data_IF_909459782441
#
_entry.id   IF_909459782441
#
_cell.length_a   1.000
_cell.length_b   1.000
_cell.length_c   1.000
_cell.angle_alpha   90.00
_cell.angle_beta   90.00
_cell.angle_gamma   90.00
#
_symmetry.space_group_name_H-M   'P 1'
#
loop_
_entity.id
_entity.type
_entity.pdbx_description
1 polymer ?
#
# COMPACT_ATOMS: atom_id res chain seq x y z
N UNK A 1 -11.05 37.99 -7.56
CA UNK A 1 -11.20 36.14 -7.89
C UNK A 1 -11.99 35.85 -7.27
N UNK A 2 -13.12 35.94 -7.33
CA UNK A 2 -13.69 34.85 -6.51
C UNK A 2 -14.89 33.78 -7.24
N UNK A 3 -13.60 32.37 -7.39
CA UNK A 3 -14.50 31.46 -7.77
C UNK A 3 -15.04 31.11 -7.05
N UNK A 4 -16.58 30.89 -7.11
CA UNK A 4 -17.52 30.11 -6.19
C UNK A 4 -17.89 28.53 -7.16
N UNK A 5 -17.03 27.61 -6.99
CA UNK A 5 -17.67 26.26 -7.43
C UNK A 5 -18.73 26.01 -7.39
N UNK A 6 -19.63 25.98 -8.39
CA UNK A 6 -20.81 25.99 -8.45
C UNK A 6 -21.26 23.86 -8.26
N UNK A 7 -21.39 23.69 -7.47
CA UNK A 7 -22.14 22.28 -6.91
C UNK A 7 -23.51 21.93 -7.74
N UNK A 8 -23.49 21.38 -8.71
CA UNK A 8 -24.29 21.01 -9.40
C UNK A 8 -25.49 20.20 -8.19
N UNK A 9 -26.23 21.07 -8.34
CA UNK A 9 -27.50 19.94 -7.53
C UNK A 9 -27.70 18.56 -7.70
N UNK A 10 -27.80 17.63 -7.94
CA UNK A 10 -28.61 16.21 -8.21
C UNK A 10 -29.91 16.28 -7.92
N UNK A 11 -30.79 17.24 -8.41
CA UNK A 11 -32.29 16.95 -8.14
C UNK A 11 -32.83 15.94 -9.11
N UNK A 12 -32.72 14.69 -8.17
CA UNK A 12 -34.04 13.54 -8.33
C UNK A 12 -35.17 13.96 -8.98
N UNK A 13 -35.21 13.61 -10.65
CA UNK A 13 -36.12 14.01 -10.51
C UNK A 13 -37.36 13.27 -10.53
N UNK A 14 -38.45 13.42 -9.55
CA UNK A 14 -39.42 13.07 -8.92
C UNK A 14 -40.82 13.96 -10.73
N UNK A 15 -40.08 12.63 -11.70
CA UNK A 15 -41.54 12.53 -12.71
C UNK A 15 -42.75 12.29 -12.29
N UNK A 16 -42.84 13.39 -11.95
CA UNK A 16 -45.03 13.31 -11.49
C UNK A 16 -45.56 13.40 -13.16
N UNK A 17 -45.76 11.65 -13.55
CA UNK A 17 -46.61 11.17 -14.17
C UNK A 17 -47.91 11.91 -14.94
N UNK A 18 -47.59 12.60 -15.79
CA UNK A 18 -48.57 13.66 -16.26
C UNK A 18 -48.94 12.88 -17.53
N UNK A 19 -49.91 11.93 -17.49
CA UNK A 19 -49.74 11.21 -18.74
C UNK A 19 -51.80 11.50 -19.48
N UNK A 20 -51.96 12.78 -19.82
CA UNK A 20 -53.42 13.42 -20.14
C UNK A 20 -54.02 12.58 -20.98
N UNK A 21 -53.93 11.50 -21.36
CA UNK A 21 -54.68 9.89 -22.00
C UNK A 21 -55.16 9.45 -20.86
N UNK A 22 -54.21 9.01 -19.79
CA UNK A 22 -54.87 8.48 -18.58
C UNK A 22 -55.99 8.79 -18.08
N UNK A 23 -55.25 10.51 -17.57
CA UNK A 23 -56.69 10.98 -17.17
C UNK A 23 -58.06 10.88 -17.77
N UNK A 24 -57.79 10.86 -18.99
CA UNK A 24 -58.90 10.94 -20.11
C UNK A 24 -59.93 9.30 -19.64
N UNK A 25 -59.06 8.11 -19.28
CA UNK A 25 -59.72 6.81 -19.20
C UNK A 25 -59.97 6.92 -17.91
N UNK A 26 -59.60 7.75 -17.15
CA UNK A 26 -59.96 7.77 -15.96
C UNK A 26 -61.28 7.99 -15.48
N UNK A 27 -61.68 8.97 -16.33
CA UNK A 27 -62.72 10.01 -16.18
C UNK A 27 -63.50 9.94 -16.70
N UNK A 28 -63.76 9.76 -18.37
CA UNK A 28 -64.65 10.08 -19.53
C UNK A 28 -65.48 8.89 -19.45
N UNK A 29 -64.96 7.93 -18.62
CA UNK A 29 -66.13 6.93 -18.91
C UNK A 29 -67.09 6.18 -17.57
N UNK A 30 -67.54 6.84 -16.79
CA UNK A 30 -68.41 6.20 -15.58
C UNK A 30 -68.73 5.12 -15.76
N UNK A 31 -68.65 3.94 -15.16
CA UNK A 31 -69.66 2.86 -15.09
C UNK A 31 -69.61 2.89 -13.49
N UNK A 32 -70.60 3.12 -12.92
CA UNK A 32 -70.17 2.91 -11.39
C UNK A 32 -71.57 1.43 -10.96
N UNK A 33 -72.16 0.55 -11.96
CA UNK A 33 -72.35 -0.15 -11.72
C UNK A 33 -71.90 -1.81 -12.00
N UNK A 34 -70.41 -1.28 -12.88
CA UNK A 34 -69.73 -2.00 -13.53
C UNK A 34 -70.52 -2.75 -14.33
N UNK A 35 -71.60 -2.72 -15.32
CA UNK A 35 -72.17 -3.63 -15.85
C UNK A 35 -71.88 -3.87 -17.73
N UNK A 36 -71.91 -4.82 -17.70
CA UNK A 36 -70.63 -5.71 -18.63
C UNK A 36 -69.14 -5.82 -18.42
N UNK A 37 -68.73 -5.43 -17.11
CA UNK A 37 -67.34 -5.81 -16.90
C UNK A 37 -66.84 -6.68 -17.14
N UNK A 38 -65.40 -7.29 -17.18
CA UNK A 38 -64.74 -8.52 -17.68
C UNK A 38 -64.87 -8.90 -15.96
N UNK A 39 -64.43 -9.97 -15.68
CA UNK A 39 -64.33 -10.58 -14.29
C UNK A 39 -63.00 -10.18 -13.71
N UNK A 40 -62.56 -10.23 -12.54
CA UNK A 40 -61.27 -9.61 -11.96
C UNK A 40 -60.70 -10.34 -12.61
N UNK A 41 -60.26 -11.83 -12.81
CA UNK A 41 -58.95 -12.46 -12.86
C UNK A 41 -58.92 -12.04 -14.64
N UNK A 42 -59.76 -11.87 -15.40
CA UNK A 42 -59.22 -11.62 -16.53
C UNK A 42 -58.83 -10.45 -16.64
N UNK A 43 -58.87 -9.24 -16.04
CA UNK A 43 -58.46 -7.96 -15.21
C UNK A 43 -56.84 -8.00 -14.87
N UNK A 44 -56.46 -8.79 -13.73
CA UNK A 44 -55.15 -9.12 -13.20
C UNK A 44 -54.85 -9.89 -14.53
N UNK A 45 -54.94 -11.11 -15.47
CA UNK A 45 -54.31 -11.80 -16.33
C UNK A 45 -53.98 -10.50 -17.59
N UNK A 46 -54.77 -9.62 -17.71
CA UNK A 46 -54.44 -8.51 -19.05
C UNK A 46 -53.16 -7.50 -18.51
N UNK A 47 -53.81 -6.34 -17.00
CA UNK A 47 -52.60 -6.03 -16.23
C UNK A 47 -51.16 -6.47 -16.09
N UNK A 48 -50.93 -8.14 -15.82
CA UNK A 48 -49.85 -8.84 -15.70
C UNK A 48 -49.34 -9.16 -17.16
N UNK A 49 -50.00 -8.90 -18.03
CA UNK A 49 -49.72 -9.47 -19.21
C UNK A 49 -49.33 -10.81 -19.75
N UNK A 50 -50.51 -11.69 -19.14
CA UNK A 50 -50.19 -13.21 -19.61
C UNK A 50 -51.76 -13.01 -20.61
N UNK A 51 -52.44 -12.22 -21.38
CA UNK A 51 -52.99 -12.29 -21.69
C UNK A 51 -52.95 -11.13 -23.73
N UNK A 52 -52.46 -11.65 -24.26
CA UNK A 52 -52.63 -11.24 -25.49
C UNK A 52 -53.45 -9.68 -25.95
N UNK A 53 -53.12 -8.91 -27.02
CA UNK A 53 -53.23 -7.30 -27.15
C UNK A 53 -54.85 -7.45 -27.92
N UNK A 54 -54.99 -8.88 -28.45
CA UNK A 54 -56.11 -9.59 -29.30
C UNK A 54 -57.70 -9.46 -28.54
N UNK A 55 -56.93 -9.93 -27.34
CA UNK A 55 -58.37 -10.21 -26.31
C UNK A 55 -59.56 -9.21 -25.88
N UNK A 56 -60.71 -9.49 -26.65
CA UNK A 56 -61.73 -8.46 -26.30
C UNK A 56 -62.05 -7.89 -24.62
N UNK A 57 -61.38 -8.29 -24.08
CA UNK A 57 -61.36 -7.63 -22.67
C UNK A 57 -60.03 -5.97 -22.85
N UNK A 58 -59.67 -5.75 -24.12
CA UNK A 58 -58.90 -5.15 -24.15
C UNK A 58 -59.90 -3.89 -24.67
N UNK A 59 -60.63 -4.23 -25.31
CA UNK A 59 -61.70 -2.88 -26.08
C UNK A 59 -62.62 -2.77 -25.14
N UNK A 60 -62.81 -2.93 -24.22
CA UNK A 60 -64.08 -2.71 -22.55
C UNK A 60 -63.16 -1.75 -21.79
N UNK A 61 -62.01 -1.95 -21.36
CA UNK A 61 -60.91 -1.48 -20.93
C UNK A 61 -60.84 0.45 -21.45
N UNK A 62 -60.60 0.21 -22.73
CA UNK A 62 -60.62 1.65 -23.39
C UNK A 62 -61.70 2.59 -22.79
N UNK A 63 -63.15 1.72 -22.96
CA UNK A 63 -64.31 2.82 -22.96
C UNK A 63 -64.92 2.25 -21.33
N UNK A 64 -63.94 2.36 -20.26
CA UNK A 64 -64.73 2.13 -18.88
C UNK A 64 -63.97 2.21 -18.12
N UNK A 65 -63.78 3.31 -17.60
CA UNK A 65 -63.16 4.21 -16.22
C UNK A 65 -62.69 3.49 -15.36
N UNK A 66 -63.37 2.68 -14.46
CA UNK A 66 -63.50 2.05 -13.63
C UNK A 66 -62.53 0.51 -13.84
N UNK A 67 -62.69 -0.26 -15.04
CA UNK A 67 -62.01 -0.84 -15.70
C UNK A 67 -60.45 -0.76 -15.83
N UNK A 68 -60.37 0.57 -16.53
CA UNK A 68 -59.26 0.94 -16.79
C UNK A 68 -58.30 1.70 -15.34
N UNK A 69 -58.73 1.74 -14.68
CA UNK A 69 -58.25 2.41 -13.08
C UNK A 69 -57.86 0.82 -12.22
N UNK A 70 -58.75 -0.48 -12.46
CA UNK A 70 -58.12 -1.59 -12.25
C UNK A 70 -56.79 -1.96 -13.20
N UNK A 71 -56.85 -2.06 -14.15
CA UNK A 71 -56.01 -2.34 -15.08
C UNK A 71 -54.74 -1.30 -14.63
N UNK A 72 -54.58 -0.25 -14.10
CA UNK A 72 -53.76 0.75 -14.15
C UNK A 72 -52.96 0.37 -12.38
N UNK A 73 -53.81 -0.20 -11.27
CA UNK A 73 -53.37 -0.73 -10.58
C UNK A 73 -52.10 -1.44 -10.89
N UNK A 74 -52.57 -2.53 -11.31
CA UNK A 74 -52.02 -4.02 -11.94
C UNK A 74 -50.68 -3.82 -12.63
N UNK A 75 -50.73 -2.73 -13.38
CA UNK A 75 -49.46 -1.75 -14.52
C UNK A 75 -48.64 -1.69 -13.65
N UNK A 76 -48.95 -0.54 -13.05
CA UNK A 76 -47.97 0.44 -11.82
C UNK A 76 -47.46 -0.63 -11.31
N UNK A 77 -48.26 -1.15 -10.38
CA UNK A 77 -47.42 -2.18 -9.52
C UNK A 77 -46.56 -3.00 -10.32
N UNK A 78 -46.71 -4.16 -11.49
CA UNK A 78 -45.38 -4.79 -12.46
C UNK A 78 -44.11 -4.02 -12.72
N UNK A 79 -44.63 -2.83 -12.98
CA UNK A 79 -43.63 -1.76 -13.37
C UNK A 79 -43.10 -1.23 -12.42
N UNK A 80 -43.27 -0.96 -10.64
CA UNK A 80 -42.64 -0.15 -10.09
C UNK A 80 -41.38 -1.76 -9.32
N UNK A 81 -42.09 -2.91 -9.69
CA UNK A 81 -41.38 -4.21 -9.07
C UNK A 81 -40.26 -3.91 -10.27
N UNK A 82 -40.21 -3.72 -11.47
CA UNK A 82 -39.40 -4.26 -12.55
C UNK A 82 -38.35 -2.70 -12.33
N UNK A 83 -38.55 -1.92 -11.66
CA UNK A 83 -37.79 -0.53 -11.55
C UNK A 83 -37.32 -0.73 -10.38
N UNK A 84 -37.52 -1.37 -9.24
CA UNK A 84 -37.11 -1.66 -8.27
C UNK A 84 -35.82 -2.63 -8.29
N UNK A 85 -35.99 -3.49 -8.73
CA UNK A 85 -35.27 -4.82 -9.16
C UNK A 85 -34.42 -4.12 -9.92
N UNK A 86 -34.08 -3.06 -11.01
CA UNK A 86 -33.00 -2.28 -11.54
C UNK A 86 -32.45 -1.61 -10.59
N UNK A 87 -32.80 -0.69 -9.91
CA UNK A 87 -32.46 0.55 -8.78
C UNK A 87 -31.92 -0.49 -7.72
N UNK A 88 -31.88 -1.72 -7.56
CA UNK A 88 -31.18 -2.66 -5.83
C UNK A 88 -29.84 -2.94 -7.06
N UNK A 89 -30.13 -3.54 -8.13
CA UNK A 89 -28.94 -4.02 -9.23
C UNK A 89 -27.82 -2.82 -9.41
N UNK A 90 -28.39 -1.69 -9.59
CA UNK A 90 -27.65 -0.84 -9.58
C UNK A 90 -26.58 -0.03 -8.50
N UNK A 91 -27.39 -0.17 -7.41
CA UNK A 91 -26.84 -0.22 -6.11
C UNK A 91 -25.69 -1.01 -5.75
N UNK A 92 -26.26 -2.11 -5.86
CA UNK A 92 -24.95 -3.49 -5.82
C UNK A 92 -23.89 -2.84 -6.82
N UNK A 93 -23.80 -2.77 -7.81
CA UNK A 93 -22.76 -2.79 -8.73
C UNK A 93 -21.80 -1.46 -8.52
N UNK A 94 -22.75 -0.32 -8.32
CA UNK A 94 -21.99 1.05 -7.67
C UNK A 94 -21.31 0.83 -6.30
N UNK A 95 -21.32 0.19 -5.30
CA UNK A 95 -20.79 -0.13 -4.27
C UNK A 95 -19.90 -1.05 -4.17
N UNK A 96 -19.78 -2.10 -5.16
CA UNK A 96 -18.62 -3.07 -5.82
C UNK A 96 -17.69 -1.73 -5.72
N UNK A 97 -17.56 -1.35 -6.95
CA UNK A 97 -16.83 -0.56 -7.65
C UNK A 97 -15.60 0.25 -6.69
N UNK A 98 -16.51 1.19 -5.91
CA UNK A 98 -16.34 1.98 -4.41
C UNK A 98 -15.02 0.92 -3.22
N UNK A 99 -15.70 -0.04 -3.27
CA UNK A 99 -15.46 -0.84 -2.65
C UNK A 99 -13.53 -1.65 -3.00
N UNK A 100 -13.73 -1.60 -4.50
CA UNK A 100 -11.97 -2.21 -5.02
C UNK A 100 -11.32 -0.82 -4.79
N UNK A 101 -11.65 0.21 -5.09
CA UNK A 101 -10.92 1.58 -4.81
C UNK A 101 -10.41 1.56 -3.68
N UNK A 102 -11.07 1.42 -2.75
CA UNK A 102 -11.03 1.52 -1.36
C UNK A 102 -9.46 0.40 -0.86
N UNK A 103 -9.86 -0.59 -1.54
CA UNK A 103 -8.82 -1.60 -1.03
C UNK A 103 -7.55 -1.51 -1.69
N UNK A 104 -7.68 -1.17 -3.31
CA UNK A 104 -6.45 -1.15 -4.00
C UNK A 104 -5.59 0.32 -3.28
N UNK A 105 -6.05 1.39 -2.93
CA UNK A 105 -5.45 2.79 -1.76
C UNK A 105 -5.06 2.03 -1.06
N UNK A 106 -5.53 1.15 -0.10
CA UNK A 106 -5.28 0.63 1.50
C UNK A 106 -4.13 0.08 0.79
N UNK A 107 -4.05 -1.02 0.15
CA UNK A 107 -2.90 -1.90 -0.66
C UNK A 107 -1.34 -0.81 -0.97
N UNK A 108 -1.88 0.17 -1.65
CA UNK A 108 -1.03 0.93 -1.95
C UNK A 108 -0.21 1.85 -1.34
N UNK A 109 -1.19 2.17 -0.02
CA UNK A 109 -0.67 2.98 1.25
C UNK A 109 0.32 2.12 2.03
N UNK A 110 -0.06 0.74 1.92
CA UNK A 110 0.63 0.10 2.82
C UNK A 110 2.17 -0.75 2.21
N UNK A 111 2.02 -0.33 0.83
CA UNK A 111 3.28 -1.00 0.11
C UNK A 111 4.32 0.29 0.39
N UNK A 112 4.05 1.46 0.04
CA UNK A 112 4.37 3.03 0.35
C UNK A 112 5.03 3.13 1.92
N UNK A 113 4.12 2.39 2.94
CA UNK A 113 4.71 2.73 4.08
C UNK A 113 5.68 1.52 4.85
N UNK A 114 5.70 0.37 3.65
CA UNK A 114 6.53 -0.68 4.33
C UNK A 114 7.62 -0.27 3.46
N UNK A 115 7.66 0.38 2.07
CA UNK A 115 9.01 0.92 1.48
C UNK A 115 9.52 2.01 2.21
N UNK A 116 9.03 3.03 2.54
CA UNK A 116 9.44 4.49 3.34
C UNK A 116 10.54 3.31 4.63
N UNK A 117 9.67 2.80 5.31
CA UNK A 117 10.35 2.21 6.82
C UNK A 117 11.44 1.62 6.45
N UNK A 118 11.64 0.46 5.10
CA UNK A 118 13.02 0.32 5.09
C UNK A 118 14.20 0.80 4.53
N UNK A 119 13.88 2.28 3.91
CA UNK A 119 15.19 3.04 3.72
C UNK A 119 15.34 3.86 4.71
N UNK A 120 14.74 4.19 5.94
CA UNK A 120 14.86 4.74 7.35
C UNK A 120 16.29 3.95 7.88
N UNK A 121 17.93 3.54 7.10
CA UNK A 121 18.58 2.60 8.12
C UNK A 121 20.25 3.36 7.93
N UNK A 122 20.34 3.91 6.93
CA UNK A 122 21.95 3.59 6.91
C UNK A 122 22.58 5.06 6.89
N UNK A 123 23.42 4.05 8.71
CA UNK A 123 24.48 4.99 9.00
C UNK A 123 25.41 4.26 8.19
N UNK A 124 26.46 5.43 7.37
CA UNK A 124 27.55 5.74 6.29
C UNK A 124 28.47 6.30 7.64
N UNK A 125 29.37 5.52 8.25
CA UNK A 125 30.64 6.26 8.92
C UNK A 125 32.13 5.88 8.20
N UNK A 126 32.88 7.25 8.16
CA UNK A 126 33.96 6.78 7.51
C UNK A 126 34.85 7.23 8.44
N UNK A 127 35.47 6.06 9.18
CA UNK A 127 36.90 5.96 9.65
C UNK A 127 38.15 6.37 8.85
N UNK A 128 38.73 7.34 9.22
CA UNK A 128 40.16 7.47 8.85
C UNK A 128 41.26 7.70 9.76
N UNK A 129 42.04 6.37 9.17
CA UNK A 129 43.04 5.53 10.04
C UNK A 129 44.35 6.19 9.10
N UNK A 130 44.32 7.36 8.52
CA UNK A 130 45.61 7.69 7.46
C UNK A 130 46.70 8.29 8.79
N UNK A 131 46.30 8.81 9.88
CA UNK A 131 47.05 9.66 10.88
C UNK A 131 47.48 8.75 12.16
N UNK A 132 46.81 7.47 12.54
CA UNK A 132 47.22 6.97 13.02
C UNK A 132 48.13 5.71 13.62
N UNK A 133 48.88 5.96 14.19
CA UNK A 133 50.33 5.08 14.18
C UNK A 133 50.05 3.91 15.00
N UNK A 134 50.54 2.83 14.27
CA UNK A 134 50.27 0.95 14.43
C UNK A 134 51.13 0.94 15.40
N UNK A 135 49.67 0.84 16.90
CA UNK A 135 50.75 0.38 18.09
C UNK A 135 51.11 -1.19 17.74
N UNK A 136 52.41 -1.80 17.05
CA UNK A 136 53.08 -2.76 17.12
C UNK A 136 54.11 -3.28 18.52
N UNK A 137 53.10 -4.24 19.34
CA UNK A 137 53.30 -4.36 20.33
C UNK A 137 53.84 -3.47 21.39
N UNK A 138 52.76 -3.44 22.51
CA UNK A 138 53.28 -2.66 23.90
C UNK A 138 52.03 -3.55 24.77
N UNK A 139 52.59 -3.71 25.95
CA UNK A 139 51.64 -4.59 26.66
C UNK A 139 49.75 -4.12 27.36
N UNK A 140 49.87 -5.53 27.93
CA UNK A 140 48.09 -5.37 28.61
C UNK A 140 47.79 -4.63 29.40
N UNK A 141 48.54 -3.45 29.67
CA UNK A 141 48.62 -2.15 30.33
C UNK A 141 48.28 -0.55 29.64
N UNK A 142 48.46 -0.38 28.29
CA UNK A 142 47.78 0.55 27.80
C UNK A 142 46.08 0.51 27.41
N UNK A 143 45.31 -0.35 28.15
CA UNK A 143 44.02 -0.46 27.59
C UNK A 143 43.43 0.31 28.13
N UNK A 144 43.63 1.60 29.04
CA UNK A 144 42.79 2.74 29.81
C UNK A 144 43.03 3.95 28.40
N UNK A 145 43.77 4.10 27.75
CA UNK A 145 43.85 5.85 27.62
C UNK A 145 44.09 5.82 25.75
N UNK A 146 43.66 4.01 25.00
CA UNK A 146 43.42 4.60 24.23
C UNK A 146 42.01 4.93 23.31
N UNK A 147 42.54 6.32 22.77
CA UNK A 147 41.91 6.89 22.00
C UNK A 147 41.09 6.06 20.97
N UNK A 148 39.20 6.03 21.41
CA UNK A 148 38.25 5.30 20.64
C UNK A 148 38.23 6.05 19.00
N UNK A 149 38.78 5.16 17.72
CA UNK A 149 38.86 5.89 16.75
C UNK A 149 37.08 6.41 15.88
N UNK A 150 36.41 5.25 16.36
CA UNK A 150 34.92 5.58 15.92
C UNK A 150 33.77 5.12 16.68
N UNK A 151 32.85 5.44 16.73
CA UNK A 151 31.38 5.33 17.48
C UNK A 151 31.04 4.50 16.50
N UNK A 152 30.33 3.38 16.08
CA UNK A 152 29.39 2.73 15.06
C UNK A 152 28.09 2.78 15.86
N UNK A 153 27.22 2.96 15.25
CA UNK A 153 25.97 2.28 15.83
C UNK A 153 25.76 1.12 15.47
N UNK A 154 24.75 0.49 15.91
CA UNK A 154 24.29 -1.15 16.03
C UNK A 154 23.65 -1.26 14.88
N UNK A 155 22.88 -0.16 13.90
CA UNK A 155 22.64 -0.36 12.61
C UNK A 155 23.23 0.18 11.84
N UNK A 156 24.36 -0.27 11.62
CA UNK A 156 25.43 0.17 10.19
C UNK A 156 25.29 -0.67 8.55
N UNK A 157 24.37 -0.01 7.87
CA UNK A 157 24.82 -0.55 6.43
C UNK A 157 25.70 -0.71 5.85
N UNK A 158 26.72 0.28 6.16
CA UNK A 158 28.02 0.87 5.28
C UNK A 158 29.31 1.06 6.15
N UNK A 159 30.24 0.95 6.55
CA UNK A 159 31.53 1.34 6.73
C UNK A 159 32.31 1.74 5.82
N UNK A 160 32.91 3.18 5.55
CA UNK A 160 34.00 3.81 5.04
C UNK A 160 35.40 3.55 5.74
N UNK A 161 36.60 2.93 4.94
CA UNK A 161 37.55 2.91 5.89
C UNK A 161 38.73 3.33 4.83
N UNK A 162 39.11 4.54 5.09
CA UNK A 162 40.24 5.20 4.75
C UNK A 162 41.80 4.13 5.25
N UNK A 163 42.17 3.64 4.38
CA UNK A 163 43.34 2.96 4.85
C UNK A 163 44.82 3.76 5.22
N UNK A 164 45.36 3.78 6.14
CA UNK A 164 46.59 4.01 7.15
C UNK A 164 47.92 4.48 5.23
N UNK A 165 48.29 5.90 5.40
CA UNK A 165 49.30 5.95 4.52
C UNK A 165 50.67 4.90 4.11
N UNK A 166 50.88 4.59 2.67
CA UNK A 166 51.46 3.27 2.80
C UNK A 166 50.82 1.71 2.35
N UNK A 167 49.75 2.21 2.45
CA UNK A 167 48.50 1.04 2.52
C UNK A 167 48.65 0.06 0.62
N UNK A 168 48.79 -1.04 0.33
CA UNK A 168 48.94 -1.50 -0.78
C UNK A 168 47.52 -1.85 -1.39
N UNK A 169 47.07 -1.53 -2.59
CA UNK A 169 45.95 -2.16 -3.46
C UNK A 169 45.54 -3.47 -3.57
N UNK A 170 44.37 -3.99 -2.76
CA UNK A 170 43.82 -5.26 -2.51
C UNK A 170 42.80 -5.79 -2.11
N UNK A 171 42.50 -6.97 -1.55
CA UNK A 171 41.30 -7.18 -0.87
C UNK A 171 41.69 -7.25 0.72
N UNK A 172 41.36 -6.38 1.42
CA UNK A 172 40.94 -6.63 3.06
C UNK A 172 39.98 -7.34 3.12
N UNK A 173 40.31 -8.25 4.37
CA UNK A 173 38.96 -8.71 5.46
C UNK A 173 39.14 -8.24 7.06
N UNK A 174 38.27 -7.17 7.05
CA UNK A 174 37.78 -7.01 8.25
C UNK A 174 36.88 -6.93 9.47
N UNK A 175 37.31 -7.71 10.67
CA UNK A 175 36.46 -8.08 11.79
C UNK A 175 36.61 -6.93 12.97
N UNK A 176 35.24 -7.41 13.26
CA UNK A 176 34.56 -6.90 14.26
C UNK A 176 34.76 -7.87 15.64
N UNK A 177 35.49 -7.22 16.48
CA UNK A 177 35.96 -8.72 17.70
C UNK A 177 35.74 -7.82 18.91
N UNK A 178 35.31 -8.91 20.33
CA UNK A 178 35.17 -8.24 21.76
C UNK A 178 36.55 -8.03 21.94
N UNK A 179 37.86 -8.57 22.07
CA UNK A 179 38.99 -8.85 22.25
C UNK A 179 39.79 -9.12 21.61
N UNK A 180 41.26 -8.99 21.57
CA UNK A 180 42.50 -9.09 20.39
C UNK A 180 42.61 -10.84 20.27
N UNK A 181 42.14 -11.46 21.72
CA UNK A 181 42.44 -12.68 21.85
C UNK A 181 41.60 -13.86 20.85
N UNK A 182 40.71 -13.44 20.85
CA UNK A 182 39.38 -14.07 20.44
C UNK A 182 39.28 -14.16 18.77
N UNK A 183 39.10 -15.63 18.44
CA UNK A 183 38.68 -15.68 17.00
C UNK A 183 37.69 -15.80 16.77
N UNK A 184 37.22 -15.71 17.14
CA UNK A 184 34.96 -15.40 17.20
C UNK A 184 35.14 -14.05 16.59
N UNK A 185 35.02 -13.84 15.49
CA UNK A 185 34.36 -12.38 15.20
C UNK A 185 32.96 -12.30 15.35
N UNK A 186 31.91 -11.17 15.64
CA UNK A 186 30.92 -10.46 15.79
C UNK A 186 30.01 -10.46 14.07
N UNK A 187 31.13 -9.66 13.69
CA UNK A 187 30.97 -9.23 12.30
C UNK A 187 32.06 -9.43 11.51
N UNK A 188 31.87 -10.13 9.93
CA UNK A 188 33.14 -10.37 9.16
C UNK A 188 32.85 -9.53 8.03
N UNK A 189 33.57 -8.99 7.22
CA UNK A 189 33.29 -8.82 5.74
C UNK A 189 34.57 -7.96 4.99
N UNK A 190 34.50 -8.59 3.78
CA UNK A 190 35.87 -8.27 2.86
C UNK A 190 35.25 -7.39 1.74
N UNK A 191 36.56 -6.87 1.57
CA UNK A 191 35.77 -5.59 -0.11
C UNK A 191 37.34 -5.82 -0.79
N UNK A 192 37.25 -5.09 -1.62
CA UNK A 192 38.63 -4.71 -2.75
C UNK A 192 38.75 -3.17 -2.49
N UNK A 193 40.21 -2.69 -2.20
CA UNK A 193 40.29 -1.43 -2.01
C UNK A 193 39.70 -0.11 -3.48
N UNK A 194 39.32 0.51 -3.03
CA UNK A 194 38.94 2.00 -4.01
C UNK A 194 39.38 3.33 -3.87
N UNK A 195 40.11 3.47 -4.86
CA UNK A 195 40.85 4.91 -4.39
C UNK A 195 42.44 5.04 -5.60
N UNK A 196 42.75 6.15 -5.22
CA UNK A 196 44.42 6.94 -5.75
C UNK A 196 45.16 6.36 -4.97
N UNK A 197 46.42 5.99 -5.34
CA UNK A 197 47.84 5.16 -4.92
C UNK A 197 48.16 6.16 -3.17
N UNK A 198 47.67 7.50 -3.29
CA UNK A 198 47.85 7.97 -2.12
C UNK A 198 46.70 8.37 -1.01
N UNK A 199 45.43 7.54 -1.36
CA UNK A 199 44.34 7.49 -0.14
C UNK A 199 43.45 6.12 -0.70
N UNK A 200 43.79 5.54 -0.10
CA UNK A 200 43.18 3.92 -0.73
C UNK A 200 42.39 3.81 0.58
N UNK A 201 40.88 3.48 0.22
CA UNK A 201 39.79 3.30 1.16
C UNK A 201 39.26 1.83 0.86
N UNK A 202 38.49 1.46 1.83
CA UNK A 202 37.64 -0.17 1.79
C UNK A 202 36.29 0.03 2.49
N UNK A 203 35.42 -0.15 1.57
CA UNK A 203 33.92 -0.54 1.92
C UNK A 203 33.61 -1.77 2.07
N UNK A 204 32.97 -1.38 3.26
CA UNK A 204 32.36 -2.64 3.78
C UNK A 204 30.96 -2.91 4.61
N UNK A 205 29.87 -3.59 4.11
CA UNK A 205 28.68 -3.79 4.87
C UNK A 205 29.00 -4.83 5.79
N UNK A 206 28.42 -3.74 7.27
CA UNK A 206 28.62 -5.04 8.74
C UNK A 206 26.97 -5.31 9.31
N UNK A 207 26.78 -6.03 9.53
CA UNK A 207 25.36 -6.53 10.76
C UNK A 207 26.28 -6.76 11.85
N UNK A 208 25.76 -5.13 12.70
CA UNK A 208 25.82 -5.23 14.22
C UNK A 208 25.04 -5.73 14.63
N UNK A 209 23.97 -6.25 14.44
CA UNK A 209 22.49 -6.46 14.99
C UNK A 209 22.46 -7.02 16.41
N UNK A 210 23.44 -7.93 16.08
CA UNK A 210 23.96 -9.16 17.00
C UNK A 210 24.72 -8.40 18.77
N UNK A 211 25.46 -7.28 18.16
CA UNK A 211 26.78 -6.69 18.84
C UNK A 211 25.61 -6.18 20.09
N UNK A 212 26.09 -6.51 21.38
CA UNK A 212 25.95 -5.51 22.25
C UNK A 212 26.81 -4.27 22.34
N UNK A 213 25.90 -3.03 23.25
CA UNK A 213 26.95 -2.15 23.25
C UNK A 213 27.86 -2.17 23.95
N UNK A 214 29.22 -1.25 23.89
CA UNK A 214 30.58 -1.56 24.48
C UNK A 214 31.95 -1.49 23.52
N UNK A 215 32.83 -1.59 24.13
CA UNK A 215 34.29 -1.20 23.55
C UNK A 215 34.57 -2.73 22.37
N UNK A 216 35.13 -2.25 21.17
CA UNK A 216 35.41 -3.68 20.14
C UNK A 216 36.58 -3.31 19.41
N UNK A 217 37.31 -4.18 19.19
CA UNK A 217 38.49 -4.29 18.33
C UNK A 217 37.76 -4.34 16.47
N UNK A 218 38.45 -3.47 15.46
CA UNK A 218 37.98 -3.51 14.58
C UNK A 218 39.75 -4.53 13.54
N UNK A 219 39.43 -4.91 13.70
CA UNK A 219 40.59 -6.43 12.95
C UNK A 219 40.29 -6.01 11.24
N UNK A 220 41.67 -5.91 10.40
CA UNK A 220 42.35 -5.55 9.68
C UNK A 220 43.33 -6.45 8.94
N UNK A 221 42.93 -7.19 8.22
CA UNK A 221 43.77 -8.37 7.81
C UNK A 221 44.07 -8.37 6.40
N UNK A 222 44.92 -7.68 5.35
CA UNK A 222 45.16 -8.26 3.35
C UNK A 222 45.28 -9.45 3.22
N UNK A 223 44.40 -10.13 2.62
CA UNK A 223 44.41 -11.45 2.02
C UNK A 223 45.07 -11.48 0.55
N UNK A 224 46.14 -11.86 0.71
CA UNK A 224 47.42 -12.13 -0.18
C UNK A 224 47.53 -13.33 -0.44
N UNK A 225 47.31 -14.43 -1.64
CA UNK A 225 47.45 -15.47 -2.37
C UNK A 225 48.73 -16.09 -1.64
N UNK A 226 48.41 -17.04 -0.62
CA UNK A 226 49.31 -17.98 0.01
C UNK A 226 49.91 -17.52 1.23
N UNK A 227 50.20 -16.02 1.40
CA UNK A 227 50.98 -15.61 2.72
C UNK A 227 49.89 -14.78 3.93
N UNK A 228 49.60 -15.79 5.29
CA UNK A 228 49.00 -14.99 6.10
C UNK A 228 49.77 -13.58 6.44
N UNK A 229 49.08 -12.56 6.94
CA UNK A 229 49.88 -11.31 6.75
C UNK A 229 49.39 -11.10 8.19
N UNK A 230 50.02 -10.42 9.29
CA UNK A 230 49.89 -9.85 10.48
C UNK A 230 47.94 -8.93 10.37
N UNK A 231 47.35 -9.46 11.41
CA UNK A 231 46.22 -8.20 11.66
C UNK A 231 46.39 -7.15 12.39
N UNK A 232 46.17 -6.52 12.18
CA UNK A 232 46.29 -4.46 12.74
C UNK A 232 44.64 -4.80 13.56
N UNK A 233 45.04 -4.64 14.57
CA UNK A 233 43.08 -4.13 15.50
C UNK A 233 43.35 -2.82 15.85
N UNK A 234 42.16 -2.22 16.15
CA UNK A 234 41.59 -0.81 15.92
C UNK A 234 40.58 -0.50 17.02
N UNK A 235 40.48 0.36 18.22
CA UNK A 235 39.91 0.27 18.79
C UNK A 235 39.09 1.42 18.75
N UNK A 236 36.97 0.46 18.77
CA UNK A 236 35.84 1.26 17.97
C UNK A 236 34.96 1.17 19.17
N UNK A 237 34.05 1.82 19.18
CA UNK A 237 33.23 1.33 20.16
C UNK A 237 31.85 1.08 19.40
N UNK A 238 30.77 0.60 19.92
CA UNK A 238 29.49 0.55 19.51
C UNK A 238 28.94 1.09 20.19
N UNK A 239 27.77 2.00 20.12
CA UNK A 239 26.30 2.60 20.79
C UNK A 239 25.55 2.07 20.52
N UNK A 240 24.59 1.61 21.91
CA UNK A 240 23.61 1.10 21.88
C UNK A 240 22.33 2.54 21.62
N UNK A 241 21.74 2.36 20.09
CA UNK A 241 20.52 2.91 19.79
C UNK A 241 19.32 1.92 20.45
#
# INVERSE_FOLDING_TARGET
MTSSAQTRDCVAAEQEDDNPIEEILLHAFPNPERVGCPPPETMRALGERRIGRDDPAWDHIWHCSPCFADFKTIRDARLAEIEGAERTARRKRTASIWAAVVVGFACILVIVLFTANRVRGTAIIAVDLTNEGVVRGLGEDDTANGRVLATLPRKLDELHVTLPLFSHPGRYVLAILKSRSESTAIALGSATTTGTDKKIAVVVTFDLSSAKPGRYYLGMRREEQGQEQAAYYYPVLISGG
#
